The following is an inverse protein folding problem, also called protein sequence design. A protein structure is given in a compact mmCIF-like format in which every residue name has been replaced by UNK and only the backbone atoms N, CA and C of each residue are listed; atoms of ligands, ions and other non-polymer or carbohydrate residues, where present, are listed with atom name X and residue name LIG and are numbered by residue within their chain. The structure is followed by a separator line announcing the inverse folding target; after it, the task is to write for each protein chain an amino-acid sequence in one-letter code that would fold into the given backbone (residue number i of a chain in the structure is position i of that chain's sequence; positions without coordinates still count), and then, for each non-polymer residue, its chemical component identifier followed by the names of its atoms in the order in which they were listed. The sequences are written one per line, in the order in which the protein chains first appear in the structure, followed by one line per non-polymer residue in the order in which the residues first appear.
data_IF_558854477014
#
_entry.id   IF_558854477014
#
_cell.length_a   1.000
_cell.length_b   1.000
_cell.length_c   1.000
_cell.angle_alpha   90.00
_cell.angle_beta   90.00
_cell.angle_gamma   90.00
#
_symmetry.space_group_name_H-M   'P 1'
#
loop_
_entity.id
_entity.type
_entity.pdbx_description
1 polymer ?
#
# COMPACT_ATOMS: atom_id res chain seq x y z
N UNK A 1 -9.04 -9.52 19.45
CA UNK A 1 -8.95 -8.87 17.89
C UNK A 1 -7.77 -8.12 17.85
N UNK A 2 -6.93 -7.49 18.03
CA UNK A 2 -5.74 -6.74 17.89
C UNK A 2 -6.26 -5.40 16.93
N UNK A 3 -7.18 -4.60 17.81
CA UNK A 3 -7.43 -3.13 16.81
C UNK A 3 -6.53 -2.37 15.94
N UNK A 4 -5.29 -2.78 16.52
CA UNK A 4 -4.35 -1.96 15.44
C UNK A 4 -4.20 -2.80 13.90
N UNK A 5 -4.27 -3.78 13.58
CA UNK A 5 -4.27 -4.58 12.53
C UNK A 5 -5.45 -3.88 11.55
N UNK A 6 -6.78 -3.71 12.58
CA UNK A 6 -7.97 -3.35 11.73
C UNK A 6 -7.89 -1.33 10.86
N UNK A 7 -7.02 -0.71 11.95
CA UNK A 7 -6.55 0.52 11.61
C UNK A 7 -5.51 0.53 10.16
N UNK A 8 -4.68 -0.42 10.43
CA UNK A 8 -3.58 -0.50 8.97
C UNK A 8 -4.51 -1.04 7.69
N UNK A 9 -5.03 -1.68 7.95
CA UNK A 9 -6.17 -2.31 6.75
C UNK A 9 -6.53 -1.06 5.96
N UNK A 10 -7.43 -0.31 6.96
CA UNK A 10 -8.53 0.50 6.59
C UNK A 10 -7.76 1.86 6.21
N UNK A 11 -6.08 2.14 6.70
CA UNK A 11 -5.07 3.29 5.92
C UNK A 11 -5.04 2.69 4.69
N UNK A 12 -4.70 1.36 4.34
CA UNK A 12 -3.85 1.26 3.23
C UNK A 12 -4.89 1.18 2.04
N UNK A 13 -6.14 1.16 2.17
CA UNK A 13 -7.20 1.08 1.39
C UNK A 13 -7.43 2.87 1.22
N UNK A 14 -7.64 3.31 2.14
CA UNK A 14 -7.54 5.14 1.53
C UNK A 14 -6.53 5.34 1.04
N UNK A 15 -5.18 4.80 0.95
CA UNK A 15 -4.30 5.75 0.09
C UNK A 15 -4.35 5.30 -1.05
N UNK A 16 -4.28 3.77 -1.08
CA UNK A 16 -4.76 3.29 -2.31
C UNK A 16 -5.62 4.05 -3.39
N UNK A 17 -6.96 4.46 -2.84
CA UNK A 17 -8.35 5.11 -3.30
C UNK A 17 -7.21 6.20 -3.67
N UNK A 18 -6.97 7.42 -2.95
CA UNK A 18 -5.93 8.46 -3.25
C UNK A 18 -5.28 8.36 -4.54
N UNK A 19 -4.12 7.59 -4.48
CA UNK A 19 -3.45 7.05 -5.49
C UNK A 19 -4.18 6.57 -6.96
N UNK A 20 -5.01 5.91 -7.06
CA UNK A 20 -5.63 5.83 -7.76
C UNK A 20 -6.52 7.20 -8.53
N UNK A 21 -7.14 8.08 -7.60
CA UNK A 21 -7.49 9.30 -8.12
C UNK A 21 -6.12 9.98 -8.54
N UNK A 22 -5.18 10.23 -8.31
CA UNK A 22 -4.36 10.66 -8.48
C UNK A 22 -3.73 10.57 -10.26
N UNK A 23 -4.22 9.11 -10.50
CA UNK A 23 -4.04 8.46 -11.80
C UNK A 23 -4.89 9.12 -12.84
N UNK A 24 -5.92 9.30 -11.85
CA UNK A 24 -7.36 9.68 -12.81
C UNK A 24 -8.29 9.00 -13.02
N UNK A 25 -8.00 7.45 -12.15
CA UNK A 25 -9.07 6.43 -11.87
C UNK A 25 -9.82 6.89 -11.19
N UNK A 26 -11.54 6.61 -11.19
CA UNK A 26 -12.39 6.66 -10.27
C UNK A 26 -12.45 5.11 -9.51
N UNK A 27 -12.14 4.82 -8.34
CA UNK A 27 -11.99 3.51 -7.95
C UNK A 27 -13.66 2.97 -7.59
N UNK A 28 -14.55 4.36 -7.31
CA UNK A 28 -16.19 4.25 -6.71
C UNK A 28 -16.66 3.42 -7.89
N UNK A 29 -16.21 3.65 -9.49
CA UNK A 29 -16.64 3.28 -10.08
C UNK A 29 -16.06 1.65 -10.73
N UNK A 30 -14.89 1.34 -10.37
CA UNK A 30 -14.76 0.37 -10.64
C UNK A 30 -15.30 -1.17 -9.68
N UNK A 31 -15.71 -2.26 -10.85
CA UNK A 31 -16.16 -3.32 -10.17
C UNK A 31 -15.07 -4.03 -10.09
N UNK A 32 -15.45 -4.94 -8.68
CA UNK A 32 -14.34 -5.78 -8.10
C UNK A 32 -13.27 -6.64 -8.60
N UNK A 33 -13.53 -7.17 -9.94
CA UNK A 33 -13.16 -8.14 -11.14
C UNK A 33 -12.07 -7.19 -11.67
N UNK A 34 -12.20 -5.59 -12.13
CA UNK A 34 -11.36 -5.04 -12.83
C UNK A 34 -10.31 -4.59 -11.35
N UNK A 35 -10.61 -4.54 -10.04
CA UNK A 35 -9.57 -4.40 -9.20
C UNK A 35 -8.50 -5.23 -9.33
N UNK A 36 -9.25 -6.53 -8.98
CA UNK A 36 -8.47 -7.85 -8.82
C UNK A 36 -7.62 -8.17 -10.19
N UNK A 37 -7.74 -7.84 -11.10
CA UNK A 37 -6.87 -8.12 -12.43
C UNK A 37 -6.05 -7.11 -12.48
N UNK A 38 -6.65 -5.47 -12.15
CA UNK A 38 -5.41 -4.56 -12.42
C UNK A 38 -4.45 -3.96 -11.27
N UNK A 39 -4.89 -5.03 -10.20
CA UNK A 39 -4.29 -4.91 -8.27
C UNK A 39 -3.46 -5.92 -8.18
N UNK A 40 -1.95 -5.76 -8.38
CA UNK A 40 -0.73 -6.82 -7.77
C UNK A 40 -0.84 -6.35 -6.33
N UNK A 41 -0.66 -7.22 -5.89
CA UNK A 41 -0.03 -6.82 -4.14
C UNK A 41 1.21 -7.93 -3.87
N UNK A 42 2.28 -7.33 -4.12
CA UNK A 42 3.77 -8.76 -4.42
C UNK A 42 4.20 -8.60 -2.73
N UNK A 43 4.37 -9.36 -1.83
CA UNK A 43 4.64 -9.82 -0.18
C UNK A 43 6.13 -10.39 -0.22
N UNK A 44 7.24 -9.78 0.84
CA UNK A 44 7.89 -9.90 0.56
C UNK A 44 8.66 -10.53 2.00
N UNK A 45 9.86 -11.22 1.81
CA UNK A 45 10.16 -12.31 2.78
C UNK A 45 10.20 -11.74 4.53
N UNK A 46 10.56 -10.15 4.32
CA UNK A 46 10.72 -9.16 5.22
C UNK A 46 9.44 -8.69 5.92
N UNK A 47 8.23 -9.53 5.50
CA UNK A 47 7.09 -9.03 5.71
C UNK A 47 6.25 -7.24 4.76
N UNK A 48 7.24 -7.16 4.18
CA UNK A 48 7.38 -5.65 2.94
C UNK A 48 5.78 -5.87 2.40
N UNK A 49 5.40 -5.18 1.58
CA UNK A 49 4.32 -5.42 0.81
C UNK A 49 4.67 -3.93 -0.33
N UNK A 50 4.37 -4.54 -1.69
CA UNK A 50 3.92 -3.45 -2.47
C UNK A 50 2.62 -3.66 -3.65
N UNK A 51 2.05 -2.77 -3.07
CA UNK A 51 0.66 -2.49 -4.20
C UNK A 51 1.09 -1.44 -5.32
N UNK A 52 1.04 -2.15 -6.65
CA UNK A 52 0.91 -2.39 -7.97
C UNK A 52 -0.13 -2.37 -8.68
N UNK A 53 -1.02 -1.36 -9.52
CA UNK A 53 -1.93 -0.94 -10.11
C UNK A 53 -1.73 -1.23 -11.54
N UNK A 54 -1.34 -2.39 -12.88
CA UNK A 54 -0.83 -2.44 -13.48
C UNK A 54 0.37 -2.76 -13.84
N UNK A 55 1.03 -1.46 -14.04
CA UNK A 55 2.63 -1.16 -14.34
C UNK A 55 3.23 0.11 -12.87
N UNK A 56 2.04 0.39 -12.67
CA UNK A 56 2.44 1.53 -11.35
C UNK A 56 2.47 1.48 -9.94
N UNK A 57 3.78 1.34 -9.82
CA UNK A 57 3.51 1.15 -8.05
C UNK A 57 2.57 2.19 -7.32
N UNK A 58 1.96 1.99 -6.79
CA UNK A 58 1.15 2.59 -5.55
C UNK A 58 1.58 3.36 -4.51
N UNK A 59 1.85 2.69 -3.67
CA UNK A 59 2.09 2.17 -2.16
C UNK A 59 2.78 0.96 -2.14
N UNK A 60 4.27 0.97 -0.99
CA UNK A 60 5.05 0.65 -0.51
C UNK A 60 4.90 0.32 0.98
N UNK A 61 4.88 -0.59 1.54
CA UNK A 61 4.14 -0.80 2.89
C UNK A 61 5.83 -1.48 3.85
N UNK A 62 6.40 -1.12 4.71
CA UNK A 62 7.49 -1.34 5.34
C UNK A 62 6.97 -1.60 7.04
N UNK A 63 7.71 -2.61 6.89
CA UNK A 63 7.68 -3.09 9.13
C UNK A 63 8.51 -2.40 9.50
N UNK A 64 8.43 -1.42 10.86
CA UNK A 64 9.48 -1.35 11.17
C UNK A 64 9.43 -2.47 12.47
N UNK A 65 10.42 -3.16 12.84
CA UNK A 65 10.52 -4.23 13.91
C UNK A 65 11.41 -3.55 14.78
N UNK A 66 11.44 -4.15 15.97
CA UNK A 66 12.32 -4.08 17.00
C UNK A 66 13.29 -5.24 16.72
N UNK A 67 14.55 -5.29 17.79
CA UNK A 67 15.63 -5.50 17.81
C UNK A 67 15.23 -7.07 17.96
N UNK A 68 14.06 -7.73 18.74
CA UNK A 68 13.82 -9.24 18.53
C UNK A 68 12.93 -9.65 17.06
N UNK A 69 12.59 -8.46 16.30
CA UNK A 69 11.86 -8.84 14.87
C UNK A 69 11.04 -8.64 15.32
N UNK A 70 10.11 -7.89 15.57
CA UNK A 70 8.14 -7.70 16.34
C UNK A 70 8.20 -6.66 15.61
N UNK A 71 6.78 -6.74 14.56
CA UNK A 71 6.59 -5.52 13.84
C UNK A 71 5.90 -4.13 15.09
N UNK A 72 6.43 -3.34 15.27
CA UNK A 72 6.60 -1.99 16.24
C UNK A 72 5.49 -1.45 15.43
N UNK A 73 5.32 -0.48 14.18
CA UNK A 73 4.77 -0.19 13.07
C UNK A 73 4.84 -0.07 11.73
N UNK A 74 3.94 0.01 11.28
CA UNK A 74 3.79 0.16 9.52
C UNK A 74 4.08 1.01 8.82
N UNK A 75 5.06 1.59 8.20
CA UNK A 75 5.26 2.90 7.51
C UNK A 75 4.55 2.82 6.04
N UNK A 76 3.88 3.44 5.75
CA UNK A 76 3.68 3.42 4.06
C UNK A 76 4.13 4.34 3.79
N UNK A 77 4.67 4.40 1.84
CA UNK A 77 4.64 4.98 1.18
C UNK A 77 4.41 5.38 -0.43
N UNK A 78 3.58 6.07 -0.85
CA UNK A 78 2.93 6.26 -1.38
C UNK A 78 4.13 6.86 -2.97
N UNK A 79 3.22 6.49 -3.95
CA UNK A 79 3.96 7.10 -5.28
C UNK A 79 5.03 8.16 -5.03
N UNK A 80 4.11 9.38 -4.41
CA UNK A 80 4.90 10.63 -4.28
C UNK A 80 5.97 10.32 -3.35
N UNK A 81 5.82 9.94 -2.37
CA UNK A 81 6.85 9.94 -1.29
C UNK A 81 8.53 9.18 -2.02
N UNK A 82 8.14 8.40 -2.88
CA UNK A 82 9.03 7.94 -3.86
C UNK A 82 9.79 8.74 -4.51
N UNK A 83 9.07 9.38 -5.29
CA UNK A 83 9.84 10.29 -6.31
C UNK A 83 10.73 11.57 -5.69
N UNK A 84 10.67 11.59 -4.49
CA UNK A 84 11.28 12.61 -3.79
C UNK A 84 12.76 12.80 -2.89
N UNK A 85 13.57 10.93 -3.56
CA UNK A 85 14.85 11.14 -3.05
C UNK A 85 16.29 11.04 -4.30
N UNK A 86 16.16 12.24 -4.71
CA UNK A 86 17.25 12.71 -5.15
C UNK A 86 17.43 14.08 -4.67
N UNK A 87 18.47 14.16 -3.67
CA UNK A 87 19.64 15.35 -2.68
C UNK A 87 20.33 14.09 -2.41
#
# INVERSE_FOLDING_TARGET
MNKMSQSVAARVEELLREQLEELGITPSGLQPHDIAKNMRCEVFPDDSMVYIWQETQLLRILPEKDAEGRILRWRMFTRDDTVGTVH
#
